data_IF_588734185441
#
_entry.id   IF_588734185441
#
_cell.length_a   1.000
_cell.length_b   1.000
_cell.length_c   1.000
_cell.angle_alpha   90.00
_cell.angle_beta   90.00
_cell.angle_gamma   90.00
#
_symmetry.space_group_name_H-M   'P 1'
#
loop_
_entity.id
_entity.type
_entity.pdbx_description
1 polymer ?
#
# COMPACT_ATOMS: atom_id res chain seq x y z
N UNK A 1 -5.11 -14.56 6.27
CA UNK A 1 -5.89 -13.77 5.37
C UNK A 1 -4.01 -14.03 5.28
N UNK A 2 -4.09 -14.50 3.66
CA UNK A 2 -2.43 -15.04 2.91
C UNK A 2 -1.93 -13.58 2.02
N UNK A 3 -1.01 -12.73 2.74
CA UNK A 3 -0.35 -12.11 2.17
C UNK A 3 0.10 -12.64 0.14
N UNK A 4 -0.33 -11.80 -0.57
CA UNK A 4 -0.40 -12.27 -2.31
C UNK A 4 0.62 -10.93 -2.67
N UNK A 5 1.90 -11.57 -3.28
CA UNK A 5 2.74 -10.71 -4.02
C UNK A 5 2.62 -10.80 -5.73
N UNK A 6 2.88 -9.97 -6.73
CA UNK A 6 2.38 -10.12 -7.67
C UNK A 6 3.18 -9.21 -8.36
N UNK A 7 3.80 -9.55 -9.80
CA UNK A 7 4.74 -8.76 -10.68
C UNK A 7 3.71 -7.34 -11.67
N UNK A 8 4.39 -6.63 -11.80
CA UNK A 8 4.10 -5.56 -11.53
C UNK A 8 3.09 -5.00 -13.48
N UNK A 9 3.04 -5.70 -14.03
CA UNK A 9 2.69 -5.79 -15.81
C UNK A 9 0.49 -5.09 -15.58
N UNK A 10 -0.04 -5.43 -14.20
CA UNK A 10 -1.31 -5.10 -14.20
C UNK A 10 -1.20 -3.62 -13.63
N UNK A 11 -0.70 -3.43 -12.62
CA UNK A 11 -0.60 -2.27 -11.47
C UNK A 11 -0.63 -0.87 -12.80
N UNK A 12 -1.64 0.01 -12.97
CA UNK A 12 -1.54 1.32 -12.76
C UNK A 12 -1.40 2.05 -12.10
N UNK A 13 -0.10 2.67 -12.07
CA UNK A 13 0.26 4.17 -11.33
C UNK A 13 -0.21 5.13 -11.68
N UNK A 14 -0.82 6.28 -10.35
CA UNK A 14 -1.23 7.77 -10.90
C UNK A 14 -1.21 8.57 -10.06
N UNK A 15 -0.70 9.93 -9.55
CA UNK A 15 -0.89 10.86 -8.84
C UNK A 15 -2.35 11.66 -8.75
N UNK A 16 -2.17 12.20 -7.45
CA UNK A 16 -3.67 12.27 -7.25
C UNK A 16 -3.55 13.56 -5.78
N UNK A 17 -4.44 14.20 -5.76
CA UNK A 17 -3.84 15.46 -4.11
C UNK A 17 -4.90 14.56 -2.95
N UNK A 18 -3.94 14.67 -1.99
CA UNK A 18 -4.88 14.33 -0.54
C UNK A 18 -4.28 15.84 0.19
N UNK A 19 -5.26 16.35 1.22
CA UNK A 19 -5.36 17.72 1.33
C UNK A 19 -4.27 18.09 1.16
N UNK A 20 -3.21 18.74 1.12
CA UNK A 20 -2.24 19.83 0.16
C UNK A 20 -1.62 19.25 -0.43
N UNK A 21 -1.19 17.51 -0.09
CA UNK A 21 0.08 17.32 -0.59
C UNK A 21 -0.47 16.34 -1.67
N UNK A 22 0.63 16.11 -3.18
CA UNK A 22 0.63 15.05 -4.21
C UNK A 22 1.13 13.49 -3.29
N UNK A 23 -0.12 12.82 -3.58
CA UNK A 23 0.18 11.43 -3.22
C UNK A 23 0.72 10.69 -4.52
N UNK A 24 1.37 9.37 -4.36
CA UNK A 24 1.27 8.56 -4.74
C UNK A 24 0.10 6.74 -4.64
N UNK A 25 -0.26 7.04 -6.14
CA UNK A 25 -1.37 6.10 -6.09
C UNK A 25 -0.96 5.21 -6.90
N UNK A 26 -2.18 3.75 -6.93
CA UNK A 26 -2.16 2.67 -7.65
C UNK A 26 -3.62 2.01 -7.58
N UNK A 27 -3.69 1.36 -9.17
CA UNK A 27 -5.33 0.79 -8.81
C UNK A 27 -4.99 -0.63 -9.05
N UNK A 28 -5.31 -1.45 -8.51
CA UNK A 28 -5.24 -3.00 -8.84
C UNK A 28 -6.80 -3.81 -8.58
N UNK A 29 -6.90 -4.44 -9.31
CA UNK A 29 -8.44 -5.39 -8.93
C UNK A 29 -9.88 -3.95 -9.30
N UNK A 30 -9.39 -2.93 -10.20
CA UNK A 30 -10.59 -1.79 -9.44
C UNK A 30 -10.53 -1.05 -8.08
N UNK A 31 -9.86 -1.35 -7.26
CA UNK A 31 -9.94 -0.93 -6.50
C UNK A 31 -8.35 0.18 -6.46
N UNK A 32 -8.16 1.30 -5.70
CA UNK A 32 -7.29 2.38 -5.55
C UNK A 32 -6.66 2.51 -4.18
N UNK A 33 -5.66 2.48 -4.70
CA UNK A 33 -4.50 2.55 -2.90
C UNK A 33 -3.71 3.75 -3.16
N UNK A 34 -3.60 3.76 -1.70
CA UNK A 34 -2.26 5.13 -1.66
C UNK A 34 -1.00 4.71 -0.87
N UNK A 35 0.15 5.04 -1.30
CA UNK A 35 1.13 4.43 -0.41
C UNK A 35 1.61 5.44 0.73
N UNK A 36 2.01 4.26 1.46
CA UNK A 36 1.87 4.85 2.72
C UNK A 36 3.45 5.01 3.14
N UNK A 37 3.94 3.97 3.12
CA UNK A 37 4.96 3.72 3.19
C UNK A 37 6.11 3.38 1.78
N UNK A 38 7.47 3.34 1.84
CA UNK A 38 8.43 2.71 1.16
C UNK A 38 9.60 2.77 1.57
N UNK A 39 9.93 1.17 1.33
CA UNK A 39 11.31 0.86 1.94
C UNK A 39 12.26 0.34 1.23
N UNK A 40 13.48 0.15 1.67
CA UNK A 40 14.38 -0.62 1.07
C UNK A 40 14.12 -2.08 0.92
N UNK A 41 14.11 -3.00 -0.25
CA UNK A 41 13.52 -4.21 -0.12
C UNK A 41 14.58 -5.71 1.24
N UNK A 42 15.70 -4.58 1.57
CA UNK A 42 16.00 -5.86 2.67
C UNK A 42 15.27 -6.02 3.99
N UNK A 43 14.71 -4.58 4.03
CA UNK A 43 13.43 -4.17 5.11
C UNK A 43 12.40 -5.15 4.65
N UNK A 44 12.22 -5.85 3.29
CA UNK A 44 10.77 -6.41 2.88
C UNK A 44 10.16 -7.17 4.44
N UNK A 45 10.97 -8.28 5.07
CA UNK A 45 10.47 -8.73 6.09
C UNK A 45 9.74 -7.74 7.64
N UNK A 46 10.51 -6.91 7.66
CA UNK A 46 9.58 -5.83 8.51
C UNK A 46 8.76 -4.87 8.07
N UNK A 47 8.70 -4.34 6.71
CA UNK A 47 7.44 -4.38 6.01
C UNK A 47 6.25 -5.34 5.97
N UNK A 48 6.03 -6.75 5.73
CA UNK A 48 5.46 -7.33 5.50
C UNK A 48 4.92 -7.27 7.35
N UNK A 49 5.29 -7.30 8.03
CA UNK A 49 4.89 -8.03 9.63
C UNK A 49 4.23 -6.25 9.63
N UNK A 50 4.41 -5.02 9.84
CA UNK A 50 3.96 -3.77 9.59
C UNK A 50 2.25 -4.00 9.10
N UNK A 51 2.27 -4.61 7.57
CA UNK A 51 1.51 -4.68 6.87
C UNK A 51 0.28 -6.24 7.27
N UNK A 52 0.74 -6.98 7.75
CA UNK A 52 0.17 -7.46 8.66
C UNK A 52 -0.91 -7.66 10.30
N UNK A 53 0.06 -6.31 10.40
CA UNK A 53 -0.26 -5.77 11.83
C UNK A 53 -1.60 -5.03 11.41
N UNK A 54 -1.69 -3.92 10.26
CA UNK A 54 -2.28 -3.43 10.13
C UNK A 54 -3.94 -3.88 9.00
N UNK A 55 -3.28 -4.77 8.67
CA UNK A 55 -4.38 -5.97 8.51
C UNK A 55 -4.76 -6.83 9.06
N UNK A 56 -4.97 -7.03 10.56
CA UNK A 56 -5.27 -7.59 11.64
C UNK A 56 -5.97 -6.04 12.44
N UNK A 57 -5.75 -5.31 11.90
CA UNK A 57 -6.73 -4.03 12.61
C UNK A 57 -7.90 -3.76 11.61
N UNK A 58 -7.98 -4.50 10.33
CA UNK A 58 -9.26 -3.97 9.42
C UNK A 58 -8.61 -3.50 8.22
N UNK A 59 -7.74 -2.94 8.28
CA UNK A 59 -6.89 -1.68 7.29
C UNK A 59 -6.82 -3.21 5.56
N UNK A 60 -7.46 -2.68 4.61
CA UNK A 60 -6.90 -3.44 3.20
C UNK A 60 -5.92 -2.82 2.92
N UNK A 61 -4.66 -3.32 3.02
CA UNK A 61 -3.16 -3.69 2.92
C UNK A 61 -2.83 -4.19 1.40
N UNK A 62 -2.06 -3.68 0.59
CA UNK A 62 -1.32 -4.45 -0.50
C UNK A 62 0.07 -4.14 0.22
N UNK A 63 1.19 -5.00 -0.52
CA UNK A 63 2.53 -4.69 -0.05
C UNK A 63 3.18 -5.04 -1.77
N UNK A 64 3.88 -4.21 -2.57
CA UNK A 64 4.76 -4.55 -3.82
C UNK A 64 6.14 -4.66 -3.39
N UNK A 65 6.87 -4.63 -4.78
CA UNK A 65 8.31 -4.43 -4.73
C UNK A 65 8.60 -4.18 -6.17
N UNK A 66 9.39 -3.25 -6.12
CA UNK A 66 9.85 -2.89 -7.58
C UNK A 66 11.43 -2.50 -7.51
N UNK A 67 12.44 -3.39 -8.45
CA UNK A 67 13.46 -3.13 -8.49
C UNK A 67 14.33 -3.45 -6.69
N UNK A 68 14.20 -2.44 -6.07
CA UNK A 68 15.19 -2.12 -5.01
C UNK A 68 14.45 -1.55 -3.61
N UNK A 69 12.83 -1.54 -3.96
CA UNK A 69 12.16 -0.75 -3.31
C UNK A 69 10.80 -1.92 -2.93
N UNK A 70 10.74 -1.66 -1.52
CA UNK A 70 9.08 -2.44 -1.43
C UNK A 70 7.91 -1.17 -0.88
N UNK A 71 7.19 -1.39 -1.16
CA UNK A 71 6.04 -0.03 -0.89
C UNK A 71 4.75 -0.62 -0.16
N UNK A 72 3.85 -0.15 0.67
CA UNK A 72 2.89 -0.90 1.14
C UNK A 72 2.07 0.50 0.59
N UNK A 73 1.02 -0.07 0.47
CA UNK A 73 -0.77 0.58 0.19
C UNK A 73 -1.87 0.54 0.58
N UNK A 74 -2.24 1.14 1.33
CA UNK A 74 -3.60 1.29 1.96
C UNK A 74 -5.12 1.65 0.48
N UNK A 75 -6.07 0.65 0.72
CA UNK A 75 -7.30 1.14 0.46
C UNK A 75 -7.54 2.35 0.70
N UNK A 76 -7.60 3.40 -0.32
CA UNK A 76 -8.59 4.97 0.09
C UNK A 76 -9.51 4.58 0.36
N UNK A 77 -10.51 3.29 -0.03
CA UNK A 77 -12.03 3.18 0.70
C UNK A 77 -11.67 3.16 2.45
N UNK A 78 -10.52 2.63 2.84
CA UNK A 78 -10.53 1.86 4.22
C UNK A 78 -9.59 3.47 4.85
N UNK A 79 -9.51 4.31 4.30
CA UNK A 79 -9.08 5.53 4.97
C UNK A 79 -10.31 6.02 6.36
N UNK A 80 -11.15 5.97 5.68
CA UNK A 80 -12.34 6.51 6.85
C UNK A 80 -12.28 5.82 8.44
N UNK A 81 -10.78 5.05 8.32
CA UNK A 81 -10.72 4.55 9.60
C UNK A 81 -9.63 5.28 10.04
N UNK A 82 -8.78 5.63 9.51
CA UNK A 82 -7.21 5.85 9.89
C UNK A 82 -7.52 7.41 10.46
N UNK A 83 -8.61 8.62 9.98
CA UNK A 83 -8.74 10.04 10.99
C UNK A 83 -8.75 9.46 12.67
N UNK A 84 -8.43 8.23 13.51
CA UNK A 84 -8.22 7.66 14.71
C UNK A 84 -6.97 7.33 15.27
N UNK A 85 -5.59 7.27 14.41
CA UNK A 85 -4.61 7.09 14.64
C UNK A 85 -3.76 8.61 15.26
#
# INVERSE_FOLDING_TARGET
>A
MTAKSFKSQQIKHFKFWLEEDLQDGMQYQYALFQRIQTSDYSQRKELYQHANQLAQKGADILVTYEDKDCHLWLNLKHKSLEMQL
#
